data_IF_972067454095
#
_entry.id   IF_972067454095
#
_cell.length_a   1.000
_cell.length_b   1.000
_cell.length_c   1.000
_cell.angle_alpha   90.00
_cell.angle_beta   90.00
_cell.angle_gamma   90.00
#
_symmetry.space_group_name_H-M   'P 1'
#
loop_
_entity.id
_entity.type
_entity.pdbx_description
1 polymer ?
#
# COMPACT_ATOMS: atom_id res chain seq x y z
N UNK A 1 -12.57 -7.51 -13.28
CA UNK A 1 -11.23 -7.21 -13.15
C UNK A 1 -10.37 -9.01 -13.27
N UNK A 2 -9.11 -8.89 -13.42
CA UNK A 2 -8.75 -10.33 -13.24
C UNK A 2 -7.77 -10.28 -11.68
N UNK A 3 -8.17 -10.50 -10.65
CA UNK A 3 -7.20 -10.67 -8.93
C UNK A 3 -6.93 -12.09 -9.12
N UNK A 4 -5.62 -12.60 -9.09
CA UNK A 4 -5.69 -13.36 -8.93
C UNK A 4 -5.63 -13.63 -7.16
N UNK A 5 -6.24 -15.34 -7.15
CA UNK A 5 -6.40 -15.45 -5.94
C UNK A 5 -5.39 -15.78 -4.93
N UNK A 6 -4.30 -15.90 -4.76
CA UNK A 6 -2.85 -16.11 -4.80
C UNK A 6 -1.77 -15.42 -4.87
N UNK A 7 -0.94 -14.85 -4.14
CA UNK A 7 -0.12 -13.76 -4.94
C UNK A 7 1.02 -13.61 -3.80
N UNK A 8 2.32 -13.46 -4.13
CA UNK A 8 3.59 -12.67 -3.62
C UNK A 8 3.46 -11.07 -3.66
N UNK A 9 3.71 -10.52 -2.57
CA UNK A 9 4.31 -9.37 -2.29
C UNK A 9 5.83 -9.14 -2.17
N UNK A 10 6.32 -8.59 -3.42
CA UNK A 10 7.76 -8.39 -4.15
C UNK A 10 8.32 -7.56 -3.27
N UNK A 11 7.73 -6.04 -3.31
CA UNK A 11 7.67 -4.64 -2.74
C UNK A 11 6.76 -3.57 -2.44
N UNK A 12 7.27 -2.80 -1.41
CA UNK A 12 6.04 -1.59 -1.39
C UNK A 12 6.33 -0.55 -0.50
N UNK A 13 5.55 0.35 -0.62
CA UNK A 13 6.22 1.91 -0.76
C UNK A 13 5.10 2.54 0.23
N UNK A 14 4.99 3.51 1.23
CA UNK A 14 4.59 4.65 2.11
C UNK A 14 4.55 5.78 1.51
N UNK A 15 3.52 6.40 0.85
CA UNK A 15 4.29 7.86 0.29
C UNK A 15 3.39 9.10 1.29
N UNK A 16 4.60 9.79 1.31
CA UNK A 16 4.22 11.03 2.40
C UNK A 16 3.28 12.14 1.31
N UNK A 17 2.32 11.78 0.76
CA UNK A 17 1.68 12.47 -0.19
C UNK A 17 0.02 12.61 0.71
N UNK A 18 0.17 12.18 1.87
CA UNK A 18 -0.84 12.19 2.87
C UNK A 18 -1.33 10.35 3.24
N UNK A 19 -0.02 9.60 2.68
CA UNK A 19 -0.13 8.12 3.81
C UNK A 19 -0.50 6.89 2.50
N UNK A 20 -0.33 7.52 1.14
CA UNK A 20 -0.89 6.45 0.04
C UNK A 20 0.19 4.98 0.49
N UNK A 21 -0.14 4.06 0.18
CA UNK A 21 0.34 2.63 0.07
C UNK A 21 0.31 1.91 -1.32
N UNK A 22 1.43 1.61 -2.12
CA UNK A 22 1.34 0.99 -2.78
C UNK A 22 2.22 -0.44 -2.98
N UNK A 23 1.65 -1.52 -3.36
CA UNK A 23 1.72 -2.70 -2.95
C UNK A 23 2.30 -3.07 -4.50
N UNK A 24 3.52 -3.79 -4.48
CA UNK A 24 3.92 -4.42 -6.28
C UNK A 24 3.40 -6.07 -5.75
N UNK A 25 2.93 -6.77 -6.70
CA UNK A 25 2.64 -7.97 -6.34
C UNK A 25 3.36 -8.68 -7.53
N UNK A 26 3.44 -10.09 -6.96
CA UNK A 26 3.75 -11.28 -8.86
C UNK A 26 2.67 -12.29 -8.36
N UNK A 27 1.80 -12.65 -9.43
CA UNK A 27 0.85 -13.94 -9.44
C UNK A 27 1.82 -15.10 -9.86
N UNK A 28 1.21 -16.64 -9.53
CA UNK A 28 1.77 -18.06 -9.64
C UNK A 28 2.56 -18.24 -10.99
N UNK A 29 2.44 -17.26 -12.04
CA UNK A 29 2.44 -17.19 -13.43
C UNK A 29 3.58 -15.90 -13.83
N UNK A 30 3.75 -15.74 -12.64
CA UNK A 30 4.86 -14.49 -12.81
C UNK A 30 4.67 -13.01 -13.38
N UNK A 31 3.25 -12.71 -13.59
CA UNK A 31 2.68 -11.42 -14.22
C UNK A 31 2.44 -10.46 -12.52
N UNK A 32 3.15 -9.60 -13.17
CA UNK A 32 3.04 -8.37 -12.05
C UNK A 32 1.90 -7.18 -11.84
N UNK A 33 1.34 -7.12 -10.56
CA UNK A 33 0.02 -6.25 -10.23
C UNK A 33 0.26 -5.26 -9.71
N UNK A 34 -0.49 -4.10 -9.51
CA UNK A 34 0.42 -3.29 -8.45
C UNK A 34 -1.25 -2.72 -7.49
N UNK A 35 -1.53 -2.97 -6.59
CA UNK A 35 -2.43 -2.51 -5.34
C UNK A 35 -1.91 -1.01 -5.23
N UNK A 36 -2.91 -0.13 -4.85
CA UNK A 36 -2.73 1.26 -4.75
C UNK A 36 -3.14 1.42 -3.30
N UNK A 37 -3.43 2.02 -2.28
CA UNK A 37 -4.28 2.36 -1.12
C UNK A 37 -4.18 4.31 -1.39
N UNK A 38 -4.85 5.29 -2.61
CA UNK A 38 -4.64 6.38 -2.34
C UNK A 38 -5.09 7.07 -0.90
N UNK A 39 -3.80 7.68 -0.31
CA UNK A 39 -5.02 8.80 0.72
C UNK A 39 -4.09 9.85 0.58
N UNK A 40 -4.14 10.47 -1.19
CA UNK A 40 -3.41 12.01 -1.00
C UNK A 40 -4.33 12.74 0.11
N UNK A 41 -3.39 14.01 0.49
CA UNK A 41 -3.84 15.51 0.59
C UNK A 41 -4.40 16.42 -0.38
N UNK A 42 -3.94 15.84 -1.81
CA UNK A 42 -4.32 16.63 -2.91
C UNK A 42 -5.92 17.36 -3.01
N UNK A 43 -5.58 18.48 -3.53
CA UNK A 43 -6.73 18.24 -4.10
C UNK A 43 -7.72 18.29 -4.80
N UNK A 44 -9.23 18.32 -5.54
CA UNK A 44 -9.41 17.25 -6.29
C UNK A 44 -9.01 18.12 -7.66
N UNK A 45 -8.08 16.94 -8.79
CA UNK A 45 -7.57 17.22 -10.06
C UNK A 45 -6.02 17.72 -9.78
N UNK A 46 -5.38 17.83 -8.45
CA UNK A 46 -4.62 17.63 -7.93
C UNK A 46 -3.49 16.62 -8.39
N UNK A 47 -3.52 15.68 -8.35
CA UNK A 47 -2.72 14.39 -8.56
C UNK A 47 -2.90 13.42 -10.28
N UNK A 48 -2.08 13.27 -11.10
CA UNK A 48 -1.98 12.84 -12.40
C UNK A 48 -3.27 11.36 -12.32
N UNK A 49 -3.43 11.38 -13.02
CA UNK A 49 -4.43 10.32 -13.10
C UNK A 49 -5.79 10.19 -12.47
N UNK A 50 -6.99 11.37 -11.93
CA UNK A 50 -7.95 11.23 -10.69
C UNK A 50 -7.50 10.75 -9.83
N UNK A 51 -6.58 9.73 -9.16
CA UNK A 51 -7.09 8.79 -8.34
C UNK A 51 -7.93 9.79 -7.36
N UNK A 52 -8.98 9.22 -6.96
CA UNK A 52 -9.66 9.26 -5.81
C UNK A 52 -9.04 8.87 -4.34
N UNK A 53 -8.56 10.42 -3.35
CA UNK A 53 -8.17 9.55 -1.83
C UNK A 53 -9.20 8.94 -1.47
N UNK A 54 -8.81 8.28 -0.41
CA UNK A 54 -9.47 7.37 0.46
C UNK A 54 -9.90 6.11 -0.81
N UNK A 55 -9.44 6.10 -1.85
CA UNK A 55 -9.75 4.58 -2.57
C UNK A 55 -8.81 3.66 -3.03
N UNK A 56 -9.02 2.38 -2.96
CA UNK A 56 -8.24 1.25 -3.62
C UNK A 56 -8.31 1.09 -5.56
N UNK A 57 -6.73 0.66 -5.36
CA UNK A 57 -6.76 0.33 -7.35
C UNK A 57 -6.10 -1.09 -7.37
N UNK A 58 -6.46 -1.40 -8.27
CA UNK A 58 -5.78 -2.63 -8.92
C UNK A 58 -5.50 -2.50 -10.58
N UNK A 59 -4.14 -2.59 -10.55
CA UNK A 59 -3.34 -2.16 -11.81
C UNK A 59 -4.30 -0.99 -12.45
N UNK A 60 -4.46 -0.23 -11.63
CA UNK A 60 -4.80 1.56 -11.72
C UNK A 60 -6.38 1.10 -11.72
N UNK A 61 -7.22 0.31 -12.12
CA UNK A 61 -8.32 0.17 -12.04
C UNK A 61 -9.01 0.63 -10.43
N UNK A 62 -10.14 1.70 -10.86
CA UNK A 62 -10.53 2.26 -9.29
C UNK A 62 -11.65 0.37 -8.88
N UNK A 63 -11.02 0.22 -7.56
CA UNK A 63 -12.39 -1.15 -6.95
C UNK A 63 -13.13 -0.62 -6.34
N UNK A 64 -14.66 -0.76 -6.57
CA UNK A 64 -15.73 -0.39 -5.78
C UNK A 64 -15.76 -1.27 -3.89
N UNK A 65 -16.41 -0.21 -3.80
CA UNK A 65 -16.43 -0.55 -2.00
C UNK A 65 -17.29 -1.84 -2.01
N UNK A 66 -16.79 -2.81 -0.83
CA UNK A 66 -17.36 -3.52 -0.62
C UNK A 66 -17.93 -4.43 -1.62
N UNK A 67 -17.19 -4.79 -2.87
CA UNK A 67 -17.33 -5.51 -3.51
C UNK A 67 -16.59 -6.81 -3.53
N UNK A 68 -16.69 -7.72 -4.57
CA UNK A 68 -15.96 -8.80 -4.57
C UNK A 68 -14.89 -9.06 -5.26
N UNK A 69 -14.68 -7.93 -5.81
CA UNK A 69 -13.16 -8.18 -6.12
C UNK A 69 -12.44 -7.16 -4.95
N UNK A 70 -12.76 -6.26 -4.12
CA UNK A 70 -12.00 -5.65 -2.96
C UNK A 70 -12.21 -6.50 -2.34
N UNK A 71 -13.09 -7.93 -1.86
CA UNK A 71 -12.91 -9.30 -0.94
C UNK A 71 -11.65 -9.77 -1.60
N UNK A 72 -11.60 -10.47 -2.93
CA UNK A 72 -11.05 -10.99 -3.40
C UNK A 72 -9.31 -10.37 -2.76
N UNK A 73 -8.94 -9.16 -3.56
CA UNK A 73 -7.73 -8.66 -3.26
C UNK A 73 -7.51 -8.61 -1.60
N UNK A 74 -8.43 -8.25 -0.87
CA UNK A 74 -7.81 -8.23 1.00
C UNK A 74 -7.36 -9.59 1.02
N UNK A 75 -8.66 -10.53 0.60
CA UNK A 75 -8.13 -12.30 0.67
C UNK A 75 -6.97 -12.71 0.17
N UNK A 76 -6.64 -12.64 -0.91
CA UNK A 76 -5.10 -12.59 -1.22
C UNK A 76 -3.90 -11.95 -0.65
N UNK A 77 -4.11 -11.05 0.24
CA UNK A 77 -3.21 -9.92 0.89
C UNK A 77 -3.39 -10.60 2.06
N UNK A 78 -4.06 -11.34 2.63
CA UNK A 78 -3.74 -11.90 4.02
C UNK A 78 -3.21 -13.16 3.69
N UNK A 79 -3.04 -13.81 2.78
CA UNK A 79 -2.53 -15.23 2.57
C UNK A 79 -0.98 -14.99 1.31
N UNK A 80 -0.76 -13.41 1.68
CA UNK A 80 0.56 -13.10 0.11
C UNK A 80 1.75 -13.88 1.13
N UNK A 81 2.55 -14.29 0.21
CA UNK A 81 4.14 -14.59 0.92
C UNK A 81 4.60 -13.25 0.63
N UNK A 82 5.23 -13.11 1.34
CA UNK A 82 6.16 -11.66 0.98
C UNK A 82 7.46 -12.50 0.43
N UNK A 83 8.09 -12.13 -0.56
CA UNK A 83 8.81 -12.47 -1.39
C UNK A 83 10.24 -10.92 -0.99
N UNK A 84 10.79 -11.04 0.28
CA UNK A 84 12.37 -10.03 0.36
C UNK A 84 13.27 -10.65 -0.41
N UNK A 85 13.40 -9.65 -1.83
CA UNK A 85 14.71 -9.76 -2.73
C UNK A 85 15.76 -10.33 -1.46
N UNK A 86 16.68 -11.18 -2.18
CA UNK A 86 17.87 -11.68 -1.01
C UNK A 86 18.53 -10.22 -1.30
N UNK A 87 19.33 -9.49 -0.22
CA UNK A 87 19.80 -8.63 -0.26
C UNK A 87 20.98 -8.68 -0.80
N UNK A 88 21.00 -8.09 -2.61
CA UNK A 88 22.24 -8.03 -3.06
C UNK A 88 23.19 -7.53 -1.97
N UNK A 89 24.65 -7.59 -1.47
CA UNK A 89 25.70 -7.67 -0.99
C UNK A 89 26.55 -6.00 -1.89
N UNK A 90 25.43 -5.12 -1.28
CA UNK A 90 25.66 -3.74 -1.59
C UNK A 90 26.74 -3.44 -1.20
N UNK A 91 28.06 -3.09 -1.49
CA UNK A 91 28.69 -2.20 -1.21
C UNK A 91 28.74 -0.99 -1.35
N UNK A 92 27.75 -0.69 -1.11
CA UNK A 92 27.18 0.78 -0.58
C UNK A 92 27.17 1.18 1.10
N UNK A 93 28.02 1.55 1.83
CA UNK A 93 27.78 1.91 3.01
C UNK A 93 26.19 2.09 3.55
N UNK A 94 25.95 1.72 4.93
CA UNK A 94 24.96 1.52 5.40
C UNK A 94 24.33 3.56 4.84
N UNK A 95 23.55 4.03 4.52
CA UNK A 95 23.14 5.68 4.47
C UNK A 95 22.96 5.25 6.01
N UNK A 96 23.98 6.37 6.44
CA UNK A 96 23.85 6.45 7.82
C UNK A 96 22.57 7.78 8.09
N UNK A 97 21.36 6.88 8.31
CA UNK A 97 20.12 7.62 8.46
C UNK A 97 19.98 8.27 10.05
N UNK A 98 20.98 8.88 10.96
CA UNK A 98 21.28 9.40 11.67
C UNK A 98 21.29 10.59 11.88
N UNK A 99 20.44 11.19 10.32
CA UNK A 99 19.76 13.00 10.77
C UNK A 99 18.51 12.76 11.54
N UNK A 100 18.44 13.57 12.65
CA UNK A 100 17.59 13.25 13.42
C UNK A 100 16.39 14.03 12.77
N UNK A 101 15.86 14.25 11.04
CA UNK A 101 14.85 14.56 10.71
C UNK A 101 13.44 14.11 11.92
N UNK A 102 12.72 15.69 12.23
CA UNK A 102 11.47 15.28 12.44
C UNK A 102 10.45 14.50 12.18
N UNK A 103 10.26 13.67 12.70
CA UNK A 103 9.05 12.37 12.13
C UNK A 103 7.90 13.43 12.61
N UNK A 104 7.10 14.14 11.73
CA UNK A 104 5.89 14.58 11.86
C UNK A 104 4.54 13.42 11.16
N UNK A 105 3.69 12.49 12.29
CA UNK A 105 3.11 11.96 12.61
C UNK A 105 3.01 10.16 12.69
N UNK A 106 2.57 9.41 13.51
CA UNK A 106 2.76 8.58 14.41
C UNK A 106 2.88 7.24 13.52
N UNK A 107 1.93 7.17 11.83
CA UNK A 107 2.16 6.53 11.01
C UNK A 107 3.07 6.38 10.43
N UNK A 108 3.97 7.59 10.36
CA UNK A 108 4.98 7.81 9.17
C UNK A 108 6.37 7.13 10.51
N UNK A 109 6.34 7.35 11.79
CA UNK A 109 7.04 6.89 13.25
C UNK A 109 7.01 5.05 12.63
N UNK A 110 5.86 4.79 12.84
CA UNK A 110 5.70 3.54 12.81
C UNK A 110 6.17 2.52 11.60
N UNK A 111 5.85 3.04 10.62
CA UNK A 111 6.54 2.45 9.03
C UNK A 111 8.33 2.55 9.52
N UNK A 112 8.85 3.88 9.52
CA UNK A 112 10.45 3.96 9.92
C UNK A 112 10.66 2.75 11.18
N UNK A 113 9.77 2.79 11.89
CA UNK A 113 10.49 1.62 13.16
C UNK A 113 10.51 0.38 12.15
N UNK A 114 9.60 -0.12 11.67
CA UNK A 114 9.68 -1.67 11.30
C UNK A 114 10.44 -1.65 9.77
N UNK A 115 10.95 -0.54 8.80
CA UNK A 115 12.26 -0.54 8.31
C UNK A 115 13.42 -1.25 9.27
N UNK A 116 13.65 -0.50 10.35
CA UNK A 116 14.52 -0.72 11.07
C UNK A 116 14.39 -2.51 11.70
N UNK A 117 13.56 -2.55 11.63
CA UNK A 117 13.60 -4.20 11.84
C UNK A 117 13.38 -5.54 10.67
N UNK A 118 13.36 -4.88 9.52
CA UNK A 118 14.36 -5.48 8.25
C UNK A 118 12.87 -5.42 7.02
N UNK A 119 13.03 -5.21 5.78
CA UNK A 119 12.15 -5.12 4.43
C UNK A 119 10.87 -5.69 4.41
N UNK A 120 10.77 -7.10 5.30
CA UNK A 120 9.77 -8.21 5.50
C UNK A 120 8.52 -7.88 6.42
N UNK A 121 9.48 -7.34 7.62
CA UNK A 121 8.57 -6.37 8.64
C UNK A 121 8.04 -5.34 8.03
N UNK A 122 8.89 -4.42 7.19
CA UNK A 122 8.06 -3.37 7.07
C UNK A 122 6.78 -3.36 6.16
N UNK A 123 6.95 -4.09 4.82
CA UNK A 123 6.09 -4.96 3.61
C UNK A 123 5.18 -5.17 5.08
N UNK A 124 5.14 -6.28 5.40
CA UNK A 124 4.08 -6.82 6.46
C UNK A 124 3.15 -5.74 7.36
N UNK A 125 4.02 -4.91 7.52
CA UNK A 125 3.44 -3.53 8.34
C UNK A 125 2.34 -2.78 7.27
N UNK A 126 2.93 -2.57 6.37
CA UNK A 126 1.86 -2.00 4.83
C UNK A 126 0.78 -2.51 4.88
N UNK A 127 0.79 -4.18 4.38
CA UNK A 127 -0.28 -4.91 3.98
C UNK A 127 -1.52 -4.59 5.31
N UNK A 128 -0.92 -4.89 6.71
CA UNK A 128 -1.38 -4.77 7.57
C UNK A 128 -2.34 -3.26 7.74
N UNK A 129 -1.95 -1.74 7.58
CA UNK A 129 -2.40 -0.68 6.94
C UNK A 129 -3.38 -0.63 6.74
N UNK A 130 -2.81 -1.38 4.77
CA UNK A 130 -3.41 -1.18 3.71
C UNK A 130 -5.44 -1.94 4.28
N UNK A 131 -5.17 -3.08 4.71
CA UNK A 131 -6.45 -4.04 4.96
C UNK A 131 -7.08 -3.64 6.17
N UNK A 132 -6.44 -3.60 7.03
CA UNK A 132 -7.03 -2.49 8.11
C UNK A 132 -7.51 -1.12 8.02
N UNK A 133 -7.22 -0.41 7.42
CA UNK A 133 -8.12 0.85 6.86
C UNK A 133 -8.93 0.52 5.56
N UNK A 134 -8.72 -0.66 4.65
CA UNK A 134 -10.29 -0.95 3.91
C UNK A 134 -11.01 -1.83 4.57
N UNK A 135 -10.42 -2.56 5.50
CA UNK A 135 -11.78 -3.14 6.03
C UNK A 135 -12.49 -2.61 7.52
N UNK A 136 -12.15 -1.11 7.85
CA UNK A 136 -12.65 -0.24 8.63
C UNK A 136 -14.13 0.39 7.99
N UNK A 137 -14.96 0.95 8.99
CA UNK A 137 -16.20 1.93 8.59
C UNK A 137 -15.45 3.04 8.46
N UNK A 138 -13.99 3.65 8.37
CA UNK A 138 -14.35 5.34 7.88
C UNK A 138 -13.53 4.90 6.18
N UNK A 139 -12.84 4.19 5.95
CA UNK A 139 -12.71 3.56 4.61
C UNK A 139 -14.41 4.16 3.56
N UNK A 140 -15.52 3.28 4.01
CA UNK A 140 -16.94 3.12 3.67
C UNK A 140 -17.71 4.93 3.52
N UNK A 141 -17.05 5.42 4.51
CA UNK A 141 -17.68 6.71 5.09
C UNK A 141 -17.22 7.99 3.95
N UNK A 142 -15.74 8.00 4.15
CA UNK A 142 -15.01 8.41 3.47
C UNK A 142 -15.41 8.44 1.80
N UNK A 143 -15.17 7.38 1.62
CA UNK A 143 -15.22 7.03 -0.04
C UNK A 143 -17.01 8.06 -0.37
N UNK A 144 -17.95 7.20 0.21
CA UNK A 144 -19.30 8.26 0.43
C UNK A 144 -19.02 9.11 -0.14
N UNK A 145 -18.77 10.17 0.80
CA UNK A 145 -18.47 11.54 0.90
C UNK A 145 -18.08 12.10 -0.27
N UNK A 146 -17.09 11.88 -0.81
CA UNK A 146 -16.40 12.04 -1.93
C UNK A 146 -17.12 11.19 -3.70
N UNK A 147 -18.06 10.33 -3.03
CA UNK A 147 -18.92 9.96 -4.69
C UNK A 147 -19.67 11.00 -4.72
N UNK A 148 -20.57 11.63 -4.16
CA UNK A 148 -21.19 12.47 -4.00
C UNK A 148 -21.07 14.19 -4.72
N UNK A 149 -19.96 14.03 -5.36
CA UNK A 149 -19.30 15.70 -5.73
C UNK A 149 -19.27 15.64 -7.41
#
# INVERSE_FOLDING_TARGET
MNIPSTISILNGAFASDGGSISLLLSDPLGHKHNVLLSQHLLPPGGYPGERLSGRLFFDGSLVEIRSVDELTIISALKKANIETPTPVKSRLNPIDTAQPGMIVGDDIRDYYSKIAEGPEAALRHLVCELIGYVESQEYVTYARSHEKK
#
